data_IF_498306663094
#
_entry.id   IF_498306663094
#
_cell.length_a   1.000
_cell.length_b   1.000
_cell.length_c   1.000
_cell.angle_alpha   90.00
_cell.angle_beta   90.00
_cell.angle_gamma   90.00
#
_symmetry.space_group_name_H-M   'P 1'
#
loop_
_entity.id
_entity.type
_entity.pdbx_description
1 polymer ?
#
# COMPACT_ATOMS: atom_id res chain seq x y z
N UNK A 1 20.27 11.22 1.22
CA UNK A 1 20.79 10.08 0.52
C UNK A 1 19.50 8.98 1.16
N UNK A 2 18.80 8.25 -0.11
CA UNK A 2 17.71 6.96 -0.17
C UNK A 2 18.45 6.06 0.43
N UNK A 3 17.90 4.88 1.13
CA UNK A 3 18.19 3.45 1.31
C UNK A 3 17.20 2.49 0.70
N UNK A 4 17.33 1.30 0.63
CA UNK A 4 16.51 0.54 -0.16
C UNK A 4 16.57 -0.81 0.71
N UNK A 5 15.49 -0.97 1.07
CA UNK A 5 14.96 -2.71 1.56
C UNK A 5 14.17 -3.42 0.19
N UNK A 6 14.70 -4.35 -0.19
CA UNK A 6 14.08 -5.51 -0.92
C UNK A 6 14.84 -5.09 -2.55
N UNK A 7 13.64 -4.95 -3.66
CA UNK A 7 14.29 -5.32 -4.69
C UNK A 7 13.18 -4.24 -5.53
N UNK A 8 13.23 -3.41 -6.02
CA UNK A 8 12.43 -2.78 -7.29
C UNK A 8 11.78 -3.26 -7.81
N UNK A 9 12.15 -4.38 -8.81
CA UNK A 9 11.90 -5.03 -9.68
C UNK A 9 11.14 -6.13 -9.36
N UNK A 10 10.63 -6.28 -8.31
CA UNK A 10 9.69 -6.99 -7.31
C UNK A 10 8.98 -6.75 -5.97
N UNK A 11 9.39 -6.36 -4.81
CA UNK A 11 9.03 -5.58 -3.95
C UNK A 11 10.00 -4.84 -3.03
N UNK A 12 9.98 -3.55 -3.02
CA UNK A 12 10.85 -2.79 -1.75
C UNK A 12 10.30 -1.76 -1.16
N UNK A 13 11.03 -1.20 -0.32
CA UNK A 13 11.01 -0.19 0.13
C UNK A 13 12.44 1.29 0.19
N UNK A 14 11.79 1.80 -0.46
CA UNK A 14 13.03 3.16 -0.53
C UNK A 14 12.71 4.20 0.56
N UNK A 15 13.74 4.65 1.43
CA UNK A 15 13.05 5.14 2.52
C UNK A 15 14.71 6.02 2.85
N UNK A 16 14.31 7.44 3.47
CA UNK A 16 15.43 7.99 4.06
C UNK A 16 14.80 8.42 5.68
N UNK A 17 15.13 8.26 6.54
CA UNK A 17 15.59 8.76 7.91
C UNK A 17 15.99 10.10 8.12
N UNK A 18 14.60 10.96 8.35
CA UNK A 18 15.20 12.26 8.79
C UNK A 18 15.63 12.20 11.00
N UNK A 19 14.81 11.35 11.50
CA UNK A 19 14.56 11.12 12.95
C UNK A 19 15.00 10.37 13.12
N UNK A 20 15.95 8.94 13.06
CA UNK A 20 15.83 7.25 14.08
C UNK A 20 15.49 7.18 14.90
N UNK A 21 15.46 7.92 16.07
CA UNK A 21 15.05 7.70 17.38
C UNK A 21 13.62 8.02 17.33
N UNK A 22 12.67 8.54 16.63
CA UNK A 22 11.49 8.80 16.48
C UNK A 22 10.88 8.06 15.39
N UNK A 23 11.67 7.42 14.62
CA UNK A 23 11.35 6.51 13.20
C UNK A 23 10.74 7.20 12.27
N UNK A 24 11.23 8.57 12.28
CA UNK A 24 10.31 9.63 11.10
C UNK A 24 11.45 10.02 9.70
N UNK A 25 10.84 9.78 9.01
CA UNK A 25 11.51 10.29 7.67
C UNK A 25 10.44 9.72 6.56
N UNK A 26 10.62 9.85 5.26
CA UNK A 26 10.10 9.39 3.82
C UNK A 26 10.41 8.54 3.37
N UNK A 27 8.74 7.97 3.01
CA UNK A 27 9.05 6.50 2.18
C UNK A 27 8.48 6.30 0.84
N UNK A 28 8.62 5.33 0.14
CA UNK A 28 8.08 5.20 -0.97
C UNK A 28 7.70 3.44 -0.83
N UNK A 29 6.85 2.90 -1.62
CA UNK A 29 6.76 1.22 -1.57
C UNK A 29 7.02 1.28 -3.00
N UNK A 30 7.88 0.35 -3.68
CA UNK A 30 7.89 -0.36 -4.43
C UNK A 30 7.30 -1.79 -4.98
N UNK A 31 6.85 -1.93 -6.35
CA UNK A 31 6.05 -2.99 -6.52
C UNK A 31 5.83 -3.66 -7.96
N UNK A 32 6.74 -4.42 -8.51
CA UNK A 32 7.06 -4.92 -9.99
C UNK A 32 7.04 -3.23 -10.82
N UNK A 33 8.43 -2.66 -10.07
CA UNK A 33 9.00 -1.40 -10.64
C UNK A 33 8.15 -0.06 -10.81
N UNK A 34 6.76 -0.12 -10.34
CA UNK A 34 5.96 1.03 -9.95
C UNK A 34 6.39 1.22 -8.71
N UNK A 35 5.79 2.64 -8.36
CA UNK A 35 5.70 2.91 -6.93
C UNK A 35 4.04 3.38 -6.56
N UNK A 36 4.26 3.37 -4.97
CA UNK A 36 3.40 4.11 -4.24
C UNK A 36 3.92 4.73 -2.76
N UNK A 37 3.27 6.03 -2.91
CA UNK A 37 3.65 6.80 -1.71
C UNK A 37 4.58 8.04 -2.45
N UNK A 38 5.14 8.69 -1.30
CA UNK A 38 6.28 9.77 -2.04
C UNK A 38 7.33 10.25 -1.30
N UNK A 39 8.27 10.14 -1.81
CA UNK A 39 9.94 10.71 -1.21
C UNK A 39 9.81 12.24 -0.24
N UNK A 40 8.62 13.05 -0.81
CA UNK A 40 8.29 14.16 -0.27
C UNK A 40 7.59 14.36 0.80
N UNK A 41 6.92 13.62 1.16
CA UNK A 41 5.81 13.38 2.50
C UNK A 41 6.96 12.70 3.86
N UNK A 42 6.64 13.14 4.40
CA UNK A 42 6.97 13.00 6.31
C UNK A 42 6.21 12.38 6.73
N UNK A 43 6.41 10.74 7.01
CA UNK A 43 5.56 9.71 7.97
C UNK A 43 6.69 9.00 9.37
N UNK A 44 5.61 8.48 10.16
CA UNK A 44 6.09 7.90 11.12
C UNK A 44 5.97 6.21 10.29
N UNK A 45 7.39 5.71 10.49
CA UNK A 45 7.35 4.55 9.98
C UNK A 45 6.79 3.85 10.85
N UNK A 46 7.00 3.20 12.04
CA UNK A 46 6.03 2.48 12.73
C UNK A 46 4.90 2.35 12.73
N UNK A 47 4.38 3.34 12.70
CA UNK A 47 2.60 3.28 13.00
C UNK A 47 1.82 3.32 11.51
N UNK A 48 2.70 4.07 10.65
CA UNK A 48 1.98 4.18 8.94
C UNK A 48 2.35 2.86 7.97
N UNK A 49 3.90 3.17 8.11
CA UNK A 49 4.35 2.35 6.69
C UNK A 49 4.64 0.21 7.71
N UNK A 50 5.30 0.17 8.76
CA UNK A 50 5.22 -0.66 9.18
C UNK A 50 3.54 -1.31 9.62
N UNK A 51 3.18 -0.58 10.07
CA UNK A 51 1.45 -0.95 10.55
C UNK A 51 0.40 -1.45 9.20
N UNK A 52 0.75 -0.19 8.40
CA UNK A 52 0.28 -1.29 6.94
C UNK A 52 0.47 -1.81 6.04
N UNK A 53 1.77 -2.26 6.45
CA UNK A 53 2.37 -3.40 5.55
C UNK A 53 2.36 -4.68 6.19
N UNK A 54 1.97 -4.66 7.40
CA UNK A 54 1.43 -5.70 8.76
C UNK A 54 -0.02 -5.54 8.41
N UNK A 55 -0.54 -4.67 8.18
CA UNK A 55 -2.15 -4.74 7.61
C UNK A 55 -2.38 -5.70 6.60
N UNK A 56 -1.52 -5.41 5.28
CA UNK A 56 -1.68 -6.04 4.29
C UNK A 56 -1.09 -7.31 3.89
N UNK A 57 -0.56 -7.64 4.82
CA UNK A 57 0.09 -8.97 5.71
C UNK A 57 -1.27 -9.77 5.99
N UNK A 58 -2.01 -9.19 6.84
CA UNK A 58 -3.18 -10.11 7.51
C UNK A 58 -4.59 -10.23 6.93
N UNK A 59 -4.43 -9.61 5.18
CA UNK A 59 -5.26 -9.50 4.79
C UNK A 59 -6.21 -10.97 4.20
N UNK A 60 -7.07 -10.91 4.27
CA UNK A 60 -7.74 -12.44 3.81
C UNK A 60 -8.11 -12.72 2.46
N UNK A 61 -8.42 -13.80 2.03
CA UNK A 61 -8.96 -13.68 0.32
C UNK A 61 -9.82 -13.15 0.40
N UNK A 62 -10.54 -12.97 -1.05
CA UNK A 62 -11.88 -12.32 -1.45
C UNK A 62 -13.10 -13.02 -1.32
N UNK A 63 -13.63 -11.89 -0.76
CA UNK A 63 -15.04 -12.88 -0.53
C UNK A 63 -15.53 -12.84 -1.98
N UNK A 64 -16.64 -14.15 -1.97
CA UNK A 64 -17.24 -14.72 -3.31
C UNK A 64 -17.75 -13.26 -4.08
N UNK A 65 -18.57 -12.42 -3.58
CA UNK A 65 -18.82 -10.76 -4.09
C UNK A 65 -18.08 -10.17 -4.73
N UNK A 66 -16.69 -10.69 -4.83
CA UNK A 66 -15.52 -9.71 -5.83
C UNK A 66 -14.61 -10.69 -6.24
N UNK A 67 -15.36 -11.72 -6.04
CA UNK A 67 -13.97 -12.72 -7.35
C UNK A 67 -14.60 -13.19 -8.69
N UNK A 68 -14.08 -11.62 -9.43
CA UNK A 68 -14.20 -11.14 -10.66
C UNK A 68 -13.06 -11.85 -11.37
N UNK A 69 -12.78 -12.32 -12.43
CA UNK A 69 -11.42 -12.30 -13.36
C UNK A 69 -10.56 -10.93 -13.59
N UNK A 70 -10.67 -9.99 -13.73
CA UNK A 70 -10.57 -8.45 -13.84
C UNK A 70 -10.06 -7.87 -12.65
N UNK A 71 -9.18 -7.52 -12.36
CA UNK A 71 -8.96 -6.63 -11.49
C UNK A 71 -9.59 -5.13 -11.19
N UNK A 72 -9.64 -4.83 -12.33
CA UNK A 72 -10.61 -3.60 -12.43
C UNK A 72 -11.91 -3.14 -12.21
N UNK A 73 -12.44 -4.25 -12.28
CA UNK A 73 -13.29 -4.63 -12.01
C UNK A 73 -13.87 -4.82 -10.70
N UNK A 74 -12.80 -5.81 -10.14
CA UNK A 74 -12.75 -6.18 -8.95
C UNK A 74 -12.57 -4.53 -7.59
N UNK A 75 -11.77 -3.82 -8.36
CA UNK A 75 -11.46 -2.37 -7.58
C UNK A 75 -12.53 -1.82 -7.90
N UNK A 76 -13.54 -1.56 -9.35
CA UNK A 76 -14.56 -0.52 -9.11
C UNK A 76 -15.45 -0.68 -8.12
N UNK A 77 -15.77 -2.41 -8.04
CA UNK A 77 -16.74 -2.97 -7.38
C UNK A 77 -16.81 -2.66 -5.64
N UNK A 78 -15.37 -2.77 -5.05
CA UNK A 78 -14.87 -2.12 -3.95
C UNK A 78 -14.96 -0.50 -3.95
N UNK A 79 -14.60 -0.08 -4.63
CA UNK A 79 -14.54 1.67 -5.03
C UNK A 79 -15.82 1.74 -4.54
N UNK A 80 -17.13 0.87 -5.10
CA UNK A 80 -18.43 1.70 -5.31
C UNK A 80 -19.48 1.04 -3.42
N UNK A 81 -18.79 0.06 -3.46
CA UNK A 81 -19.43 -0.38 -2.19
C UNK A 81 -18.70 0.45 -0.87
N UNK A 82 -17.26 0.96 -1.04
CA UNK A 82 -17.05 2.12 0.10
C UNK A 82 -18.04 3.28 -0.09
N UNK A 83 -18.95 3.58 -0.89
CA UNK A 83 -19.37 4.83 -1.11
C UNK A 83 -21.05 4.37 -0.08
N UNK A 84 -21.29 3.05 -0.04
CA UNK A 84 -22.70 2.43 0.71
C UNK A 84 -22.96 2.89 2.09
N UNK A 85 -22.80 3.75 2.68
CA UNK A 85 -22.67 4.32 4.75
C UNK A 85 -23.36 3.21 4.78
N UNK A 86 -23.05 2.40 6.20
CA UNK A 86 -24.29 2.09 6.92
C UNK A 86 -24.46 1.03 6.11
N UNK A 87 -24.37 -0.06 5.34
CA UNK A 87 -24.40 -1.23 4.13
C UNK A 87 -23.04 -2.22 4.63
N UNK A 88 -24.21 -3.39 5.04
CA UNK A 88 -22.48 -4.83 4.96
C UNK A 88 -22.07 -4.90 3.91
N UNK A 89 -22.34 -4.31 2.76
CA UNK A 89 -21.01 -3.93 1.80
C UNK A 89 -20.18 -3.10 1.85
N UNK A 90 -20.42 -2.30 3.12
CA UNK A 90 -19.48 -1.13 3.13
C UNK A 90 -18.42 -1.87 3.94
N UNK A 91 -19.16 -2.84 4.91
CA UNK A 91 -18.27 -3.12 6.47
C UNK A 91 -17.37 -4.62 5.02
N UNK A 92 -17.88 -5.15 4.06
CA UNK A 92 -17.13 -6.38 3.48
C UNK A 92 -16.07 -5.89 2.78
N UNK A 93 -16.38 -4.65 1.95
CA UNK A 93 -15.11 -3.67 0.92
C UNK A 93 -14.37 -3.20 1.77
N UNK A 94 -14.58 -2.53 3.21
CA UNK A 94 -13.37 -2.11 4.43
C UNK A 94 -12.69 -3.06 4.78
N UNK A 95 -13.06 -4.47 4.87
CA UNK A 95 -11.99 -5.30 5.06
C UNK A 95 -10.83 -5.43 4.30
N UNK A 96 -11.11 -5.26 2.65
CA UNK A 96 -9.96 -5.24 1.95
C UNK A 96 -8.86 -3.98 1.79
N UNK A 97 -9.52 -2.57 2.41
CA UNK A 97 -9.28 -1.72 2.52
C UNK A 97 -8.04 -1.56 3.08
N UNK A 98 -6.76 -0.99 2.33
CA UNK A 98 -5.78 -0.72 3.05
C UNK A 98 -5.35 0.88 3.92
N UNK A 99 -4.86 1.45 5.08
CA UNK A 99 -4.74 2.35 4.98
C UNK A 99 -3.34 2.73 5.87
N UNK A 100 -2.06 2.88 4.81
CA UNK A 100 -0.90 3.68 5.50
C UNK A 100 -0.87 5.05 6.31
N UNK A 101 -1.73 5.53 6.94
CA UNK A 101 -2.05 6.43 7.54
C UNK A 101 -1.79 7.72 6.66
N UNK A 102 -1.36 9.07 6.92
CA UNK A 102 -1.15 9.94 6.16
C UNK A 102 -0.06 9.88 4.83
N UNK A 103 0.21 8.72 4.73
CA UNK A 103 1.08 8.25 4.25
C UNK A 103 0.30 7.83 2.44
N UNK A 104 -0.77 7.73 2.70
CA UNK A 104 -1.93 6.61 1.51
C UNK A 104 -2.44 7.70 1.12
N UNK A 105 -3.30 8.98 1.99
CA UNK A 105 -4.23 10.41 1.81
C UNK A 105 -4.20 10.19 0.11
N UNK A 106 -3.40 10.02 -0.87
CA UNK A 106 -3.30 10.33 -2.24
C UNK A 106 -4.01 9.08 -2.47
N UNK A 107 -4.16 8.16 -2.20
CA UNK A 107 -4.30 6.48 -2.90
C UNK A 107 -5.79 6.16 -2.25
N UNK A 108 -6.66 5.48 -3.04
CA UNK A 108 -7.23 4.95 -2.79
C UNK A 108 -6.76 3.39 -2.94
N UNK A 109 -6.83 2.44 -2.09
CA UNK A 109 -5.84 1.22 -1.64
C UNK A 109 -6.35 0.15 -1.33
N UNK A 110 -6.43 -1.03 -1.78
CA UNK A 110 -7.31 -2.44 -1.46
C UNK A 110 -5.75 -3.24 -1.81
N UNK A 111 -6.01 -4.65 -0.75
CA UNK A 111 -5.17 -5.72 -0.59
C UNK A 111 -6.02 -7.01 -0.06
N UNK A 112 -5.83 -7.65 -0.88
CA UNK A 112 -6.14 -9.35 -0.20
C UNK A 112 -5.36 -10.61 -0.70
N UNK A 113 -5.22 -11.44 -0.14
CA UNK A 113 -4.45 -13.13 -0.11
C UNK A 113 -4.90 -13.43 -1.53
N UNK A 114 -4.26 -13.54 -2.88
CA UNK A 114 -4.19 -14.39 -3.80
C UNK A 114 -4.36 -16.08 -3.27
N UNK A 115 -3.32 -16.42 -2.99
CA UNK A 115 -2.83 -17.59 -2.38
C UNK A 115 -2.39 -17.67 -1.57
N UNK A 116 -1.45 -19.32 -0.41
CA UNK A 116 -0.92 -19.01 0.66
C UNK A 116 0.76 -17.95 0.71
N UNK A 117 1.13 -17.88 -0.53
CA UNK A 117 2.38 -16.98 -1.00
C UNK A 117 2.28 -15.88 -1.68
N UNK A 118 1.10 -15.31 -1.94
CA UNK A 118 0.88 -14.31 -3.08
C UNK A 118 -0.42 -13.54 -2.67
N UNK A 119 -0.24 -12.15 -2.55
CA UNK A 119 -0.82 -11.38 -2.38
C UNK A 119 -1.24 -10.05 -3.35
N UNK A 120 -2.47 -9.67 -3.39
CA UNK A 120 -2.99 -8.35 -4.51
C UNK A 120 -2.77 -7.11 -3.79
N UNK A 121 -2.20 -6.59 -4.42
CA UNK A 121 -2.46 -5.21 -3.84
C UNK A 121 -2.64 -3.92 -5.23
N UNK A 122 -4.32 -3.71 -5.15
CA UNK A 122 -4.54 -2.96 -5.90
C UNK A 122 -4.65 -1.06 -5.34
N UNK A 123 -4.16 -0.34 -6.37
CA UNK A 123 -4.49 1.63 -5.78
C UNK A 123 -4.84 2.46 -7.26
N UNK A 124 -4.84 3.30 -6.63
CA UNK A 124 -5.41 4.55 -7.44
C UNK A 124 -4.95 5.82 -6.78
N UNK A 125 -4.76 6.51 -7.85
CA UNK A 125 -3.89 8.48 -7.07
C UNK A 125 -5.15 8.87 -7.23
N UNK A 126 -5.70 9.21 -6.10
CA UNK A 126 -7.12 10.36 -6.18
C UNK A 126 -6.27 11.38 -5.58
N UNK A 127 -5.24 11.81 -5.22
CA UNK A 127 -4.49 12.96 -4.82
C UNK A 127 -4.58 14.54 -5.71
N UNK A 128 -4.74 15.27 -5.57
CA UNK A 128 -4.61 16.70 -6.55
C UNK A 128 -3.39 17.58 -5.27
N UNK A 129 -2.16 17.02 -5.10
CA UNK A 129 -0.95 17.76 -4.28
C UNK A 129 0.08 18.08 -5.20
N UNK A 130 0.18 19.49 -6.11
CA UNK A 130 1.01 19.52 -6.61
C UNK A 130 2.60 19.86 -5.97
N UNK A 131 2.11 19.80 -5.12
CA UNK A 131 3.35 19.74 -3.68
C UNK A 131 4.42 19.27 -3.45
N UNK A 132 3.95 17.61 -4.33
CA UNK A 132 4.63 16.45 -4.14
C UNK A 132 5.39 16.31 -5.47
N UNK A 133 6.67 16.68 -5.41
CA UNK A 133 7.24 16.74 -6.90
C UNK A 133 7.14 15.45 -7.73
N UNK A 134 7.34 14.37 -7.03
CA UNK A 134 7.59 12.86 -7.53
C UNK A 134 5.98 12.20 -7.79
N UNK A 135 4.84 12.78 -7.28
CA UNK A 135 3.52 12.36 -7.25
C UNK A 135 2.96 13.44 -8.43
N UNK A 136 3.42 14.53 -9.15
CA UNK A 136 3.13 15.37 -10.45
C UNK A 136 3.19 14.71 -12.17
N UNK A 137 2.07 14.26 -12.06
CA UNK A 137 1.63 13.58 -13.86
C UNK A 137 1.55 12.01 -13.15
N UNK A 138 1.62 11.62 -11.77
CA UNK A 138 1.09 10.52 -11.37
C UNK A 138 0.25 9.97 -12.42
N UNK A 139 -0.08 8.58 -12.35
CA UNK A 139 -1.23 7.91 -13.60
C UNK A 139 -2.13 7.98 -12.65
N UNK A 140 -3.52 8.05 -13.10
CA UNK A 140 -4.83 8.44 -12.24
C UNK A 140 -5.49 7.07 -12.86
N UNK A 141 -4.64 6.13 -13.36
CA UNK A 141 -5.25 4.80 -13.62
C UNK A 141 -5.26 3.61 -12.64
N UNK A 142 -6.25 2.76 -12.59
CA UNK A 142 -5.93 1.69 -11.52
C UNK A 142 -4.61 0.95 -11.52
N UNK A 143 -3.60 0.34 -10.45
CA UNK A 143 -2.93 -0.08 -10.68
C UNK A 143 -3.63 -1.73 -9.95
N UNK A 144 -2.77 -2.79 -10.09
CA UNK A 144 -2.71 -3.74 -9.92
C UNK A 144 -1.96 -4.95 -9.74
N UNK A 145 -1.01 -4.84 -8.48
CA UNK A 145 0.07 -6.29 -8.17
C UNK A 145 0.50 -6.80 -7.99
N UNK A 146 0.86 -8.26 -8.19
CA UNK A 146 0.87 -9.18 -6.99
C UNK A 146 2.41 -9.03 -6.44
N UNK A 147 2.43 -9.50 -5.21
CA UNK A 147 3.28 -9.36 -4.12
C UNK A 147 3.65 -10.87 -3.33
N UNK A 148 4.84 -11.37 -3.52
CA UNK A 148 5.03 -12.40 -2.17
C UNK A 148 5.27 -12.42 -0.71
N UNK A 149 4.51 -13.05 -0.02
CA UNK A 149 4.25 -12.53 1.51
C UNK A 149 6.12 -13.04 2.34
N UNK A 150 6.60 -13.62 1.44
CA UNK A 150 7.98 -14.11 2.03
C UNK A 150 9.24 -12.63 2.05
N UNK A 151 8.96 -11.82 1.11
CA UNK A 151 9.91 -10.61 0.54
C UNK A 151 8.76 -9.20 1.01
N UNK A 152 7.81 -9.85 1.52
CA UNK A 152 6.71 -8.36 2.51
C UNK A 152 7.53 -8.82 3.80
N UNK A 153 7.27 -10.33 4.65
CA UNK A 153 7.63 -10.21 5.97
C UNK A 153 9.59 -9.98 5.95
N UNK A 154 10.05 -10.10 4.80
CA UNK A 154 11.48 -9.83 5.26
C UNK A 154 11.70 -8.55 5.21
N UNK A 155 11.00 -7.65 4.54
CA UNK A 155 10.72 -6.24 4.47
C UNK A 155 10.31 -5.76 5.83
N UNK A 156 9.47 -5.78 6.36
CA UNK A 156 9.21 -5.85 7.82
C UNK A 156 9.76 -6.11 8.89
N UNK A 157 10.63 -7.10 8.79
CA UNK A 157 11.70 -7.51 9.99
C UNK A 157 12.56 -6.70 9.74
N UNK A 158 13.23 -6.54 8.35
CA UNK A 158 14.42 -5.26 8.15
C UNK A 158 13.94 -3.56 8.54
N UNK A 159 12.66 -3.34 8.36
CA UNK A 159 12.69 -1.78 8.88
C UNK A 159 12.59 -1.65 10.29
N UNK A 160 11.81 -2.80 11.37
CA UNK A 160 12.14 -3.17 12.78
C UNK A 160 13.60 -2.61 13.05
N UNK A 161 14.75 -3.26 12.25
CA UNK A 161 15.90 -3.67 12.63
C UNK A 161 16.80 -2.25 12.37
N UNK A 162 16.00 -1.07 11.40
CA UNK A 162 16.46 0.21 11.00
C UNK A 162 16.14 0.88 12.33
N UNK A 163 14.93 1.15 12.89
CA UNK A 163 14.75 1.49 14.45
C UNK A 163 15.57 1.27 15.71
N UNK A 164 16.38 0.06 15.54
CA UNK A 164 17.13 -0.42 16.80
C UNK A 164 18.74 0.13 16.97
#
# INVERSE_FOLDING_TARGET
MTNIIGNKSTFAVEYSLENRKKLIGRARLWINGIFLGSLGDTIFFDGYLIGGLTEILNKNKLDERYLLDDHHLIYDLLENDMNLFDDEKYDLAKSFSVNLGTWSDYFDMYSYKLTDNLGIILWKFIGHNDALEDLIGYPRCVFSEQFRYDELVNIINRLHIVGS
#
